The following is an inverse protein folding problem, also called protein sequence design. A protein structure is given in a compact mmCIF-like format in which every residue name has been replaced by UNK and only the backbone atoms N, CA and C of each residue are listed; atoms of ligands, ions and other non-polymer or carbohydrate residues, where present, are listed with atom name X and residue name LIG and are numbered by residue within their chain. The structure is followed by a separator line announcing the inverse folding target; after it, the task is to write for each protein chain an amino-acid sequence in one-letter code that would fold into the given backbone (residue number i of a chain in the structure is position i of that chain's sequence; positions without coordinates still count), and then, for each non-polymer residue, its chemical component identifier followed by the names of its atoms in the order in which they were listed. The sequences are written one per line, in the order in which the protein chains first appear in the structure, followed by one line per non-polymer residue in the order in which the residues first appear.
data_IF_326471567858
#
_entry.id   IF_326471567858
#
_cell.length_a   1.000
_cell.length_b   1.000
_cell.length_c   1.000
_cell.angle_alpha   90.00
_cell.angle_beta   90.00
_cell.angle_gamma   90.00
#
_symmetry.space_group_name_H-M   'P 1'
#
loop_
_entity.id
_entity.type
_entity.pdbx_description
1 polymer ?
2 non-polymer ?
3 water ?
#
# COMPACT_ATOMS: atom_id res chain seq x y z
N UNK A 1 -0.89 17.61 -3.40
CA UNK A 1 -1.91 16.57 -3.72
C UNK A 1 -1.69 15.32 -2.87
N UNK A 2 -2.35 14.24 -3.26
CA UNK A 2 -2.24 12.99 -2.53
C UNK A 2 -1.06 12.17 -3.02
N UNK A 3 -0.80 11.05 -2.35
CA UNK A 3 0.29 10.16 -2.72
C UNK A 3 -0.14 9.43 -3.99
N UNK A 4 0.84 8.95 -4.75
CA UNK A 4 0.54 8.23 -5.98
C UNK A 4 -0.05 6.86 -5.68
N UNK A 5 -0.94 6.42 -6.56
CA UNK A 5 -1.56 5.11 -6.44
C UNK A 5 -0.60 4.03 -6.94
N UNK A 6 -0.54 2.93 -6.21
CA UNK A 6 0.29 1.80 -6.59
C UNK A 6 -0.32 1.24 -7.87
N UNK A 7 0.38 1.43 -8.99
CA UNK A 7 -0.13 0.98 -10.28
C UNK A 7 0.04 -0.48 -10.64
N UNK A 8 -0.60 -0.87 -11.74
CA UNK A 8 -0.56 -2.24 -12.25
C UNK A 8 0.45 -2.34 -13.37
N UNK A 9 1.15 -3.46 -13.42
CA UNK A 9 2.11 -3.72 -14.49
C UNK A 9 2.10 -5.21 -14.78
N UNK A 10 1.65 -5.56 -15.97
CA UNK A 10 1.58 -6.95 -16.36
C UNK A 10 0.89 -7.05 -17.69
N UNK A 11 0.52 -8.26 -18.06
CA UNK A 11 -0.15 -8.47 -19.34
C UNK A 11 -1.50 -7.78 -19.39
N UNK A 12 -1.82 -7.25 -20.56
CA UNK A 12 -3.11 -6.61 -20.77
C UNK A 12 -3.76 -7.41 -21.89
N UNK A 13 -5.07 -7.53 -21.87
CA UNK A 13 -5.79 -8.25 -22.92
C UNK A 13 -6.33 -7.21 -23.89
N UNK A 14 -6.13 -7.46 -25.18
CA UNK A 14 -6.59 -6.53 -26.21
C UNK A 14 -5.66 -5.34 -26.33
N UNK A 15 -5.47 -4.84 -27.54
CA UNK A 15 -4.58 -3.69 -27.74
C UNK A 15 -5.36 -2.39 -27.79
N UNK A 16 -4.64 -1.27 -27.78
CA UNK A 16 -5.27 0.04 -27.81
C UNK A 16 -4.56 1.06 -26.93
N UNK A 17 -5.21 2.21 -26.71
CA UNK A 17 -4.63 3.24 -25.89
C UNK A 17 -5.41 3.40 -24.59
N UNK A 18 -4.72 3.23 -23.46
CA UNK A 18 -5.34 3.35 -22.16
C UNK A 18 -5.08 4.72 -21.54
N UNK A 19 -6.09 5.21 -20.82
CA UNK A 19 -5.99 6.51 -20.19
C UNK A 19 -6.41 6.38 -18.74
N UNK A 20 -5.76 7.13 -17.85
CA UNK A 20 -6.09 7.12 -16.43
C UNK A 20 -5.49 8.34 -15.75
N UNK A 21 -5.89 8.58 -14.50
CA UNK A 21 -5.37 9.70 -13.72
C UNK A 21 -4.93 9.20 -12.35
N UNK A 22 -3.72 9.57 -11.95
CA UNK A 22 -3.21 9.16 -10.65
C UNK A 22 -3.67 10.16 -9.59
N UNK A 23 -3.83 9.69 -8.34
CA UNK A 23 -4.27 10.56 -7.23
C UNK A 23 -3.37 11.81 -7.06
N UNK A 24 -2.15 11.77 -7.55
CA UNK A 24 -1.26 12.92 -7.42
C UNK A 24 -1.61 13.99 -8.44
N UNK A 25 -2.57 13.67 -9.29
CA UNK A 25 -3.00 14.61 -10.32
C UNK A 25 -2.46 14.35 -11.71
N UNK A 26 -1.46 13.49 -11.81
CA UNK A 26 -0.87 13.21 -13.11
C UNK A 26 -1.72 12.35 -14.04
N UNK A 27 -1.72 12.70 -15.33
CA UNK A 27 -2.44 11.91 -16.31
C UNK A 27 -1.43 10.93 -16.86
N UNK A 28 -1.82 9.66 -16.98
CA UNK A 28 -0.91 8.65 -17.49
C UNK A 28 -1.53 7.94 -18.69
N UNK A 29 -0.72 7.78 -19.73
CA UNK A 29 -1.17 7.10 -20.93
C UNK A 29 -0.40 5.80 -21.10
N UNK A 30 -1.14 4.74 -21.42
CA UNK A 30 -0.54 3.45 -21.64
C UNK A 30 -0.88 2.94 -23.02
N UNK A 31 0.13 2.80 -23.87
CA UNK A 31 -0.06 2.31 -25.23
C UNK A 31 0.14 0.79 -25.18
N UNK A 32 -0.92 0.04 -25.47
CA UNK A 32 -0.86 -1.42 -25.42
C UNK A 32 -0.78 -2.12 -26.77
N UNK A 33 0.34 -2.80 -26.99
CA UNK A 33 0.55 -3.55 -28.24
C UNK A 33 1.06 -4.95 -27.90
N UNK A 34 0.38 -5.97 -28.42
CA UNK A 34 0.75 -7.37 -28.18
C UNK A 34 0.76 -7.72 -26.69
N UNK A 35 -0.14 -7.13 -25.91
CA UNK A 35 -0.20 -7.44 -24.50
C UNK A 35 0.68 -6.60 -23.59
N UNK A 36 1.64 -5.87 -24.16
CA UNK A 36 2.51 -5.04 -23.34
C UNK A 36 2.07 -3.58 -23.35
N UNK A 37 2.20 -2.93 -22.20
CA UNK A 37 1.82 -1.54 -22.08
C UNK A 37 3.01 -0.65 -21.88
N UNK A 38 3.16 0.33 -22.76
CA UNK A 38 4.24 1.30 -22.64
C UNK A 38 3.62 2.52 -21.95
N UNK A 39 4.30 3.01 -20.92
CA UNK A 39 3.79 4.15 -20.16
C UNK A 39 4.34 5.52 -20.55
N UNK A 40 3.44 6.50 -20.60
CA UNK A 40 3.79 7.89 -20.91
C UNK A 40 3.21 8.74 -19.79
N UNK A 41 4.07 9.43 -19.05
CA UNK A 41 3.58 10.27 -17.97
C UNK A 41 4.61 11.27 -17.49
N UNK A 42 4.24 12.13 -16.53
CA UNK A 42 5.11 13.16 -15.95
C UNK A 42 6.19 12.54 -15.08
N UNK A 43 7.35 13.18 -15.00
CA UNK A 43 8.43 12.67 -14.17
C UNK A 43 8.02 12.91 -12.73
N UNK A 44 6.92 13.63 -12.57
CA UNK A 44 6.39 13.98 -11.28
C UNK A 44 5.61 12.84 -10.63
N UNK A 45 5.21 11.86 -11.43
CA UNK A 45 4.42 10.73 -10.92
C UNK A 45 5.20 9.44 -10.78
N UNK A 46 4.94 8.74 -9.68
CA UNK A 46 5.60 7.50 -9.35
C UNK A 46 5.35 6.39 -10.38
N UNK A 47 4.14 6.36 -10.93
CA UNK A 47 3.79 5.34 -11.92
C UNK A 47 4.67 5.46 -13.16
N UNK A 48 4.97 6.69 -13.54
CA UNK A 48 5.82 6.93 -14.71
C UNK A 48 7.12 6.15 -14.53
N UNK A 49 7.79 6.36 -13.40
CA UNK A 49 9.06 5.67 -13.16
C UNK A 49 8.94 4.15 -13.03
N UNK A 50 7.84 3.65 -12.44
CA UNK A 50 7.65 2.21 -12.29
C UNK A 50 7.10 1.57 -13.56
N UNK A 51 6.71 2.39 -14.53
CA UNK A 51 6.14 1.85 -15.75
C UNK A 51 4.81 1.18 -15.42
N UNK A 52 4.12 1.69 -14.40
CA UNK A 52 2.84 1.11 -13.99
C UNK A 52 1.63 1.98 -14.34
N UNK A 53 0.45 1.38 -14.33
CA UNK A 53 -0.79 2.05 -14.68
C UNK A 53 -1.83 1.99 -13.54
N UNK A 54 -2.11 3.12 -12.87
CA UNK A 54 -3.08 3.11 -11.78
C UNK A 54 -4.53 3.05 -12.27
N UNK A 55 -5.19 1.92 -12.01
CA UNK A 55 -6.58 1.73 -12.42
C UNK A 55 -7.54 2.47 -11.49
N UNK A 56 -8.28 3.41 -12.04
CA UNK A 56 -9.22 4.24 -11.27
C UNK A 56 -10.60 4.34 -11.89
N UNK A 57 -11.48 5.08 -11.21
CA UNK A 57 -12.80 5.33 -11.74
C UNK A 57 -12.53 6.30 -12.89
N UNK A 58 -11.30 6.81 -12.94
CA UNK A 58 -10.85 7.74 -13.97
C UNK A 58 -10.24 6.99 -15.15
N UNK A 59 -10.07 5.68 -15.03
CA UNK A 59 -9.47 4.92 -16.12
C UNK A 59 -10.39 4.78 -17.34
N UNK A 60 -9.78 4.93 -18.51
CA UNK A 60 -10.47 4.84 -19.79
C UNK A 60 -9.71 4.00 -20.80
N UNK A 61 -10.44 3.24 -21.61
CA UNK A 61 -9.79 2.41 -22.61
C UNK A 61 -10.49 1.09 -22.88
N UNK A 62 -10.06 0.35 -23.92
CA UNK A 62 -10.65 -0.94 -24.30
C UNK A 62 -9.92 -2.16 -23.77
N UNK A 63 -8.65 -1.97 -23.43
CA UNK A 63 -7.82 -3.07 -22.93
C UNK A 63 -8.21 -3.51 -21.52
N UNK A 64 -7.90 -4.75 -21.21
CA UNK A 64 -8.23 -5.32 -19.92
C UNK A 64 -7.07 -5.95 -19.17
N UNK A 65 -7.00 -5.74 -17.84
CA UNK A 65 -5.94 -6.29 -17.00
C UNK A 65 -6.01 -7.82 -17.00
N UNK A 66 -4.85 -8.47 -17.05
CA UNK A 66 -4.80 -9.92 -17.04
C UNK A 66 -3.67 -10.35 -16.11
N UNK A 67 -3.92 -10.32 -14.79
CA UNK A 67 -2.97 -10.67 -13.72
C UNK A 67 -2.49 -12.13 -13.71
N UNK A 68 -1.27 -12.34 -13.26
CA UNK A 68 -0.70 -13.68 -13.15
C UNK A 68 -1.38 -14.38 -11.98
N UNK A 69 -1.66 -15.69 -12.12
CA UNK A 69 -2.33 -16.51 -11.10
C UNK A 69 -1.54 -16.73 -9.82
N UNK A 70 -0.32 -16.22 -9.75
CA UNK A 70 0.50 -16.42 -8.58
C UNK A 70 0.56 -15.27 -7.57
N UNK A 71 -0.61 -14.69 -7.26
CA UNK A 71 -0.68 -13.62 -6.29
C UNK A 71 -0.65 -14.24 -4.89
N UNK A 72 -0.47 -13.41 -3.87
CA UNK A 72 -0.47 -13.91 -2.50
C UNK A 72 -1.88 -13.74 -1.93
N UNK A 73 -2.37 -12.50 -1.99
CA UNK A 73 -3.70 -12.19 -1.48
C UNK A 73 -4.47 -11.31 -2.46
N UNK A 74 -5.79 -11.36 -2.39
CA UNK A 74 -6.62 -10.54 -3.27
C UNK A 74 -7.89 -10.10 -2.56
N UNK A 75 -8.44 -8.98 -3.00
CA UNK A 75 -9.68 -8.46 -2.42
C UNK A 75 -10.79 -8.87 -3.37
N UNK A 76 -11.76 -9.63 -2.85
CA UNK A 76 -12.86 -10.10 -3.69
C UNK A 76 -14.20 -9.47 -3.28
N UNK A 77 -14.78 -8.70 -4.19
CA UNK A 77 -16.05 -8.04 -3.95
C UNK A 77 -17.21 -9.03 -4.17
N UNK A 78 -17.78 -9.51 -3.07
CA UNK A 78 -18.88 -10.48 -3.15
C UNK A 78 -20.28 -9.89 -2.95
N UNK A 79 -20.37 -8.57 -3.04
CA UNK A 79 -21.62 -7.83 -2.89
C UNK A 79 -21.28 -6.38 -3.22
N UNK A 80 -22.29 -5.53 -3.37
CA UNK A 80 -22.06 -4.13 -3.72
C UNK A 80 -21.06 -3.37 -2.85
N UNK A 81 -21.08 -3.60 -1.54
CA UNK A 81 -20.17 -2.88 -0.67
C UNK A 81 -19.44 -3.82 0.30
N UNK A 82 -19.43 -5.10 0.00
CA UNK A 82 -18.81 -6.08 0.88
C UNK A 82 -17.69 -6.88 0.21
N UNK A 83 -16.61 -7.09 0.94
CA UNK A 83 -15.48 -7.84 0.42
C UNK A 83 -15.10 -9.05 1.26
N UNK A 84 -14.27 -9.88 0.65
CA UNK A 84 -13.74 -11.08 1.28
C UNK A 84 -12.29 -11.11 0.84
N UNK A 85 -11.40 -11.54 1.72
CA UNK A 85 -10.00 -11.59 1.34
C UNK A 85 -9.63 -13.02 0.98
N UNK A 86 -8.95 -13.16 -0.15
CA UNK A 86 -8.53 -14.47 -0.63
C UNK A 86 -7.03 -14.65 -0.49
N UNK A 87 -6.63 -15.62 0.32
CA UNK A 87 -5.21 -15.90 0.50
C UNK A 87 -4.89 -17.15 -0.30
N UNK A 88 -3.84 -17.06 -1.11
CA UNK A 88 -3.44 -18.17 -1.96
C UNK A 88 -2.24 -18.96 -1.46
N UNK A 89 -2.39 -20.28 -1.38
CA UNK A 89 -1.31 -21.17 -0.98
C UNK A 89 -1.21 -22.25 -2.05
N UNK A 90 -0.18 -22.15 -2.89
CA UNK A 90 -0.02 -23.11 -3.97
C UNK A 90 -1.19 -23.07 -4.94
N UNK A 91 -1.87 -24.20 -5.08
CA UNK A 91 -3.01 -24.31 -5.99
C UNK A 91 -4.32 -24.09 -5.28
N UNK A 92 -4.26 -23.85 -3.97
CA UNK A 92 -5.48 -23.67 -3.20
C UNK A 92 -5.72 -22.24 -2.73
N UNK A 93 -6.97 -21.96 -2.42
CA UNK A 93 -7.38 -20.62 -2.00
C UNK A 93 -8.19 -20.67 -0.71
N UNK A 94 -7.93 -19.72 0.18
CA UNK A 94 -8.63 -19.68 1.45
C UNK A 94 -9.19 -18.28 1.72
N UNK A 95 -10.44 -18.23 2.20
CA UNK A 95 -11.08 -16.97 2.52
C UNK A 95 -10.58 -16.56 3.91
N UNK A 96 -9.52 -15.76 3.92
CA UNK A 96 -8.89 -15.34 5.17
C UNK A 96 -9.42 -14.07 5.82
N UNK A 97 -10.48 -13.49 5.27
CA UNK A 97 -11.02 -12.28 5.85
C UNK A 97 -12.33 -11.88 5.19
N UNK A 98 -13.11 -11.04 5.88
CA UNK A 98 -14.39 -10.57 5.37
C UNK A 98 -14.78 -9.25 6.04
N UNK A 99 -15.34 -8.34 5.23
CA UNK A 99 -15.76 -7.04 5.72
C UNK A 99 -16.94 -7.17 6.67
N UNK A 100 -17.71 -8.23 6.51
CA UNK A 100 -18.87 -8.46 7.36
C UNK A 100 -18.98 -9.94 7.69
N UNK A 101 -19.48 -10.23 8.89
CA UNK A 101 -19.62 -11.62 9.30
C UNK A 101 -20.79 -12.28 8.58
N UNK A 102 -20.58 -13.52 8.17
CA UNK A 102 -21.60 -14.31 7.49
C UNK A 102 -21.90 -13.92 6.04
N UNK A 103 -20.98 -13.23 5.38
CA UNK A 103 -21.19 -12.84 3.98
C UNK A 103 -21.38 -14.05 3.08
N UNK A 104 -22.29 -13.92 2.11
CA UNK A 104 -22.52 -15.00 1.17
C UNK A 104 -21.27 -15.00 0.31
N UNK A 105 -20.97 -16.11 -0.34
CA UNK A 105 -19.74 -16.18 -1.15
C UNK A 105 -19.74 -17.35 -2.13
N UNK A 106 -19.18 -17.15 -3.34
CA UNK A 106 -19.13 -18.23 -4.34
C UNK A 106 -18.21 -19.35 -3.84
N UNK A 107 -18.36 -20.55 -4.38
CA UNK A 107 -17.54 -21.67 -3.92
C UNK A 107 -16.23 -21.85 -4.69
N UNK A 108 -15.97 -20.99 -5.66
CA UNK A 108 -14.75 -21.07 -6.47
C UNK A 108 -14.24 -19.67 -6.78
N UNK A 109 -12.92 -19.45 -6.68
CA UNK A 109 -12.38 -18.13 -6.98
C UNK A 109 -12.49 -17.93 -8.49
N UNK A 110 -12.59 -16.68 -8.93
CA UNK A 110 -12.69 -16.44 -10.37
C UNK A 110 -11.28 -16.25 -10.89
N UNK A 111 -11.16 -15.77 -12.12
CA UNK A 111 -9.85 -15.51 -12.68
C UNK A 111 -9.38 -14.21 -12.02
N UNK A 112 -8.08 -14.04 -11.85
CA UNK A 112 -7.50 -12.84 -11.22
C UNK A 112 -8.14 -11.51 -11.64
N UNK A 113 -8.44 -11.35 -12.92
CA UNK A 113 -9.03 -10.10 -13.42
C UNK A 113 -10.34 -9.70 -12.72
N UNK A 114 -10.98 -10.68 -12.08
CA UNK A 114 -12.25 -10.40 -11.39
C UNK A 114 -12.07 -9.91 -9.96
N UNK A 115 -10.83 -9.91 -9.47
CA UNK A 115 -10.59 -9.43 -8.12
C UNK A 115 -10.52 -7.91 -8.18
N UNK A 116 -11.03 -7.25 -7.14
CA UNK A 116 -10.97 -5.80 -7.09
C UNK A 116 -9.52 -5.37 -6.88
N UNK A 117 -8.80 -6.14 -6.07
CA UNK A 117 -7.41 -5.80 -5.76
C UNK A 117 -6.56 -7.06 -5.55
N UNK A 118 -5.33 -7.03 -6.06
CA UNK A 118 -4.41 -8.15 -5.94
C UNK A 118 -3.06 -7.65 -5.42
N UNK A 119 -2.63 -8.19 -4.28
CA UNK A 119 -1.39 -7.79 -3.65
C UNK A 119 -1.20 -6.27 -3.65
N UNK A 120 -2.24 -5.54 -3.24
CA UNK A 120 -2.17 -4.10 -3.16
C UNK A 120 -2.39 -3.26 -4.41
N UNK A 121 -2.57 -3.91 -5.57
CA UNK A 121 -2.78 -3.19 -6.83
C UNK A 121 -4.24 -3.26 -7.25
N UNK A 122 -4.89 -2.11 -7.42
CA UNK A 122 -6.30 -2.09 -7.81
C UNK A 122 -6.45 -2.48 -9.27
N UNK A 123 -7.48 -3.28 -9.57
CA UNK A 123 -7.72 -3.73 -10.94
C UNK A 123 -9.05 -3.25 -11.53
N UNK A 124 -9.98 -2.82 -10.68
CA UNK A 124 -11.28 -2.36 -11.17
C UNK A 124 -11.48 -0.84 -11.10
N UNK A 125 -12.27 -0.32 -12.02
CA UNK A 125 -12.56 1.10 -12.04
C UNK A 125 -13.59 1.42 -10.96
N UNK A 126 -14.42 0.43 -10.62
CA UNK A 126 -15.45 0.58 -9.59
C UNK A 126 -15.02 -0.15 -8.33
N UNK A 127 -14.73 0.58 -7.27
CA UNK A 127 -14.27 -0.05 -6.03
C UNK A 127 -14.71 0.68 -4.76
N UNK A 128 -15.73 0.15 -4.08
CA UNK A 128 -16.19 0.79 -2.83
C UNK A 128 -15.12 0.59 -1.77
N UNK A 129 -14.97 1.56 -0.88
CA UNK A 129 -14.00 1.47 0.20
C UNK A 129 -14.15 0.13 0.88
N UNK A 130 -13.05 -0.38 1.43
CA UNK A 130 -13.07 -1.66 2.11
C UNK A 130 -13.03 -1.54 3.63
N UNK A 131 -14.15 -1.84 4.27
CA UNK A 131 -14.24 -1.78 5.73
C UNK A 131 -13.17 -2.70 6.33
N UNK A 132 -12.91 -2.58 7.64
CA UNK A 132 -11.90 -3.43 8.27
C UNK A 132 -12.16 -4.92 8.05
N UNK A 133 -11.12 -5.66 7.70
CA UNK A 133 -11.26 -7.09 7.46
C UNK A 133 -11.33 -7.89 8.76
N UNK A 134 -12.35 -8.74 8.86
CA UNK A 134 -12.53 -9.59 10.04
C UNK A 134 -11.86 -10.94 9.72
N UNK A 135 -10.82 -11.27 10.47
CA UNK A 135 -10.06 -12.50 10.22
C UNK A 135 -10.17 -13.60 11.28
N UNK A 136 -11.10 -13.45 12.23
CA UNK A 136 -11.23 -14.47 13.27
C UNK A 136 -12.64 -14.58 13.83
N UNK A 137 -13.01 -15.79 14.25
CA UNK A 137 -14.31 -16.07 14.84
C UNK A 137 -15.54 -15.69 14.02
N UNK A 138 -15.33 -15.30 12.77
CA UNK A 138 -16.44 -14.97 11.90
C UNK A 138 -16.58 -16.09 10.86
N UNK A 139 -17.66 -16.11 10.10
CA UNK A 139 -17.84 -17.15 9.10
C UNK A 139 -18.43 -16.60 7.81
N UNK A 140 -18.33 -17.38 6.74
CA UNK A 140 -18.89 -16.99 5.46
C UNK A 140 -19.83 -18.09 4.96
N UNK A 141 -20.78 -17.70 4.12
CA UNK A 141 -21.78 -18.63 3.59
C UNK A 141 -21.56 -19.00 2.13
N UNK A 142 -21.44 -20.29 1.86
CA UNK A 142 -21.28 -20.78 0.50
C UNK A 142 -22.54 -21.61 0.30
N UNK A 143 -23.58 -20.95 -0.23
CA UNK A 143 -24.85 -21.63 -0.44
C UNK A 143 -25.63 -21.58 0.86
N UNK A 144 -25.78 -22.75 1.49
CA UNK A 144 -26.50 -22.84 2.75
C UNK A 144 -25.56 -23.30 3.87
N UNK A 145 -24.33 -23.61 3.49
CA UNK A 145 -23.33 -24.07 4.46
C UNK A 145 -22.53 -22.92 5.04
N UNK A 146 -22.00 -23.12 6.25
CA UNK A 146 -21.20 -22.13 6.92
C UNK A 146 -19.77 -22.59 7.09
N UNK A 147 -18.82 -21.67 6.89
CA UNK A 147 -17.41 -22.00 7.04
C UNK A 147 -16.70 -20.93 7.86
N UNK A 148 -15.92 -21.39 8.83
CA UNK A 148 -15.17 -20.51 9.70
C UNK A 148 -14.08 -19.84 8.85
N UNK A 149 -13.66 -18.63 9.23
CA UNK A 149 -12.64 -17.93 8.47
C UNK A 149 -11.36 -18.74 8.44
N UNK A 150 -10.69 -18.73 7.29
CA UNK A 150 -9.46 -19.48 7.12
C UNK A 150 -9.70 -20.76 6.35
N UNK A 151 -10.97 -21.10 6.13
CA UNK A 151 -11.33 -22.29 5.39
C UNK A 151 -11.12 -22.08 3.89
N UNK A 152 -10.63 -23.11 3.20
CA UNK A 152 -10.41 -23.00 1.76
C UNK A 152 -11.79 -23.07 1.14
N UNK A 153 -11.91 -22.59 -0.10
CA UNK A 153 -13.21 -22.62 -0.77
C UNK A 153 -13.70 -24.05 -0.97
N UNK A 154 -14.98 -24.31 -0.64
CA UNK A 154 -15.71 -25.57 -0.71
C UNK A 154 -15.57 -26.43 -1.97
N UNK A 155 -15.60 -25.82 -3.15
CA UNK A 155 -15.50 -26.56 -4.40
C UNK A 155 -14.08 -26.86 -4.85
N UNK A 156 -13.12 -26.73 -3.94
CA UNK A 156 -11.73 -26.99 -4.27
C UNK A 156 -11.27 -28.32 -3.70
N UNK A 157 -10.62 -29.15 -4.52
CA UNK A 157 -10.15 -30.44 -4.03
C UNK A 157 -9.14 -30.22 -2.91
N UNK A 158 -9.29 -30.95 -1.82
CA UNK A 158 -8.40 -30.81 -0.67
C UNK A 158 -6.99 -31.27 -1.00
N UNK A 159 -5.98 -30.57 -0.47
CA UNK A 159 -4.56 -30.91 -0.69
C UNK A 159 -4.22 -32.24 -0.02
N UNK A 160 -3.83 -33.25 -0.80
CA UNK A 160 -3.49 -34.55 -0.21
C UNK A 160 -2.25 -34.44 0.67
N UNK A 161 -2.10 -35.37 1.61
CA UNK A 161 -0.99 -35.37 2.56
C UNK A 161 0.41 -35.67 2.01
N UNK A 162 0.64 -35.38 0.74
CA UNK A 162 1.94 -35.61 0.12
C UNK A 162 2.90 -34.47 0.45
N UNK A 163 3.96 -34.78 1.18
CA UNK A 163 4.96 -33.77 1.56
C UNK A 163 6.34 -34.43 1.69
N UNK B 1 -13.44 8.44 -8.42
CA UNK B 1 -13.26 7.71 -7.12
C UNK B 1 -11.86 7.11 -7.03
N UNK B 2 -11.15 7.50 -5.98
CA UNK B 2 -9.80 7.03 -5.72
C UNK B 2 -9.85 6.16 -4.48
N UNK B 3 -8.84 5.31 -4.29
CA UNK B 3 -8.79 4.47 -3.11
C UNK B 3 -8.45 5.32 -1.89
N UNK B 4 -8.95 4.91 -0.73
CA UNK B 4 -8.66 5.63 0.49
C UNK B 4 -7.17 5.47 0.79
N UNK B 5 -6.59 6.49 1.41
CA UNK B 5 -5.18 6.42 1.77
C UNK B 5 -5.08 5.72 3.12
N UNK B 6 -4.02 4.94 3.31
CA UNK B 6 -3.83 4.28 4.58
C UNK B 6 -3.45 5.38 5.57
N UNK B 7 -4.24 5.53 6.63
CA UNK B 7 -3.96 6.59 7.58
C UNK B 7 -3.15 6.19 8.80
N UNK B 8 -2.65 7.19 9.51
CA UNK B 8 -1.87 6.98 10.70
C UNK B 8 -2.76 6.85 11.94
N UNK B 9 -2.37 5.96 12.85
CA UNK B 9 -3.08 5.78 14.10
C UNK B 9 -2.04 5.49 15.15
N UNK B 10 -1.87 6.42 16.08
CA UNK B 10 -0.89 6.26 17.13
C UNK B 10 -0.75 7.58 17.88
N UNK B 11 0.23 7.65 18.77
CA UNK B 11 0.47 8.84 19.56
C UNK B 11 0.83 10.05 18.70
N UNK B 12 0.42 11.23 19.17
CA UNK B 12 0.72 12.50 18.50
C UNK B 12 1.33 13.39 19.58
N UNK B 13 2.21 14.29 19.17
CA UNK B 13 2.82 15.21 20.13
C UNK B 13 2.16 16.57 19.97
N UNK B 14 1.58 17.07 21.04
CA UNK B 14 0.90 18.35 20.99
C UNK B 14 -0.60 18.15 20.83
N UNK B 15 -1.40 18.96 21.53
CA UNK B 15 -2.84 18.85 21.44
C UNK B 15 -3.43 19.92 20.54
N UNK B 16 -4.62 19.65 20.03
CA UNK B 16 -5.32 20.57 19.15
C UNK B 16 -6.20 19.81 18.17
N UNK B 17 -6.75 20.52 17.19
CA UNK B 17 -7.61 19.89 16.20
C UNK B 17 -6.87 19.70 14.88
N UNK B 18 -6.88 18.47 14.38
CA UNK B 18 -6.21 18.15 13.12
C UNK B 18 -7.25 17.95 12.03
N UNK B 19 -6.94 18.45 10.84
CA UNK B 19 -7.84 18.36 9.71
C UNK B 19 -7.10 17.82 8.49
N UNK B 20 -7.77 17.00 7.69
CA UNK B 20 -7.13 16.45 6.50
C UNK B 20 -8.18 15.97 5.50
N UNK B 21 -7.72 15.52 4.33
CA UNK B 21 -8.62 15.02 3.31
C UNK B 21 -8.13 13.70 2.76
N UNK B 22 -9.02 12.74 2.63
CA UNK B 22 -8.61 11.45 2.07
C UNK B 22 -8.76 11.54 0.54
N UNK B 23 -7.90 10.84 -0.21
CA UNK B 23 -7.98 10.87 -1.68
C UNK B 23 -9.37 10.49 -2.18
N UNK B 24 -10.15 9.83 -1.33
CA UNK B 24 -11.50 9.42 -1.72
C UNK B 24 -12.44 10.62 -1.72
N UNK B 25 -11.96 11.74 -1.17
CA UNK B 25 -12.78 12.95 -1.12
C UNK B 25 -13.27 13.30 0.26
N UNK B 26 -13.27 12.32 1.15
CA UNK B 26 -13.75 12.54 2.52
C UNK B 26 -12.89 13.49 3.34
N UNK B 27 -13.56 14.34 4.11
CA UNK B 27 -12.90 15.29 4.99
C UNK B 27 -12.74 14.50 6.29
N UNK B 28 -11.58 14.61 6.93
CA UNK B 28 -11.39 13.88 8.18
C UNK B 28 -10.84 14.79 9.24
N UNK B 29 -11.46 14.76 10.41
CA UNK B 29 -11.03 15.57 11.54
C UNK B 29 -10.54 14.70 12.68
N UNK B 30 -9.38 15.06 13.24
CA UNK B 30 -8.83 14.30 14.35
C UNK B 30 -8.71 15.18 15.58
N UNK B 31 -9.37 14.78 16.67
CA UNK B 31 -9.30 15.58 17.91
C UNK B 31 -8.27 14.99 18.86
N UNK B 32 -7.21 15.76 19.10
CA UNK B 32 -6.13 15.30 19.94
C UNK B 32 -6.04 15.92 21.34
N UNK B 33 -6.08 15.05 22.35
CA UNK B 33 -5.94 15.46 23.73
C UNK B 33 -5.08 14.38 24.36
N UNK B 34 -4.02 14.79 25.04
CA UNK B 34 -3.10 13.85 25.67
C UNK B 34 -2.52 12.90 24.61
N UNK B 35 -2.07 13.48 23.50
CA UNK B 35 -1.48 12.71 22.42
C UNK B 35 -2.34 11.64 21.75
N UNK B 36 -3.62 11.57 22.10
CA UNK B 36 -4.52 10.58 21.53
C UNK B 36 -5.51 11.25 20.56
N UNK B 37 -5.86 10.55 19.48
CA UNK B 37 -6.77 11.11 18.49
C UNK B 37 -8.12 10.43 18.29
N UNK B 38 -9.18 11.23 18.40
CA UNK B 38 -10.54 10.75 18.20
C UNK B 38 -10.86 11.14 16.75
N UNK B 39 -11.29 10.17 15.95
CA UNK B 39 -11.57 10.42 14.55
C UNK B 39 -13.03 10.73 14.23
N UNK B 40 -13.24 11.75 13.39
CA UNK B 40 -14.58 12.11 12.95
C UNK B 40 -14.51 12.08 11.43
N UNK B 41 -15.25 11.16 10.82
CA UNK B 41 -15.25 11.03 9.38
C UNK B 41 -16.50 10.34 8.83
N UNK B 42 -16.61 10.21 7.50
CA UNK B 42 -17.76 9.57 6.84
C UNK B 42 -17.68 8.04 6.84
N UNK B 43 -18.83 7.38 6.95
CA UNK B 43 -18.89 5.92 6.94
C UNK B 43 -18.47 5.43 5.56
N UNK B 44 -18.31 6.37 4.64
CA UNK B 44 -17.93 6.08 3.27
C UNK B 44 -16.41 6.00 3.07
N UNK B 45 -15.66 6.40 4.09
CA UNK B 45 -14.19 6.40 4.04
C UNK B 45 -13.59 5.31 4.91
N UNK B 46 -12.58 4.63 4.39
CA UNK B 46 -11.94 3.55 5.13
C UNK B 46 -11.25 4.04 6.40
N UNK B 47 -10.65 5.23 6.35
CA UNK B 47 -9.98 5.81 7.50
C UNK B 47 -10.95 5.99 8.66
N UNK B 48 -12.22 6.21 8.37
CA UNK B 48 -13.22 6.40 9.42
C UNK B 48 -13.39 5.12 10.23
N UNK B 49 -13.51 3.99 9.54
CA UNK B 49 -13.66 2.72 10.24
C UNK B 49 -12.39 2.29 10.98
N UNK B 50 -11.23 2.54 10.39
CA UNK B 50 -9.98 2.15 11.06
C UNK B 50 -9.61 3.16 12.13
N UNK B 51 -10.27 4.30 12.12
CA UNK B 51 -9.93 5.32 13.10
C UNK B 51 -8.51 5.80 12.84
N UNK B 52 -8.19 5.96 11.56
CA UNK B 52 -6.85 6.42 11.15
C UNK B 52 -6.92 7.83 10.57
N UNK B 53 -5.78 8.48 10.44
CA UNK B 53 -5.73 9.85 9.91
C UNK B 53 -4.76 9.92 8.72
N UNK B 54 -5.28 10.21 7.52
CA UNK B 54 -4.47 10.32 6.29
C UNK B 54 -3.65 11.62 6.24
N UNK B 55 -2.35 11.54 6.48
CA UNK B 55 -1.52 12.75 6.42
C UNK B 55 -1.20 13.08 4.95
N UNK B 56 -1.50 14.32 4.55
CA UNK B 56 -1.32 14.81 3.19
C UNK B 56 -0.89 16.27 3.14
N UNK B 57 -0.82 16.79 1.93
CA UNK B 57 -0.51 18.20 1.71
C UNK B 57 -1.75 18.93 2.21
N UNK B 58 -2.88 18.23 2.25
CA UNK B 58 -4.14 18.80 2.73
C UNK B 58 -4.28 18.72 4.25
N UNK B 59 -3.24 18.21 4.92
CA UNK B 59 -3.29 18.09 6.37
C UNK B 59 -3.02 19.45 7.04
N UNK B 60 -3.85 19.79 8.00
CA UNK B 60 -3.72 21.06 8.70
C UNK B 60 -3.88 20.84 10.19
N UNK B 61 -3.13 21.60 10.98
CA UNK B 61 -3.22 21.47 12.42
C UNK B 61 -1.88 21.51 13.14
N UNK B 62 -1.88 21.78 14.45
CA UNK B 62 -0.71 21.89 15.32
C UNK B 62 0.03 20.61 15.73
N UNK B 63 -0.60 19.46 15.56
CA UNK B 63 0.01 18.20 15.98
C UNK B 63 1.04 17.59 15.05
N UNK B 64 1.88 16.75 15.64
CA UNK B 64 2.95 16.05 14.93
C UNK B 64 2.83 14.56 15.20
N UNK B 65 2.88 13.73 14.14
CA UNK B 65 2.77 12.29 14.34
C UNK B 65 3.94 11.82 15.20
N UNK B 66 3.72 10.86 16.08
CA UNK B 66 4.79 10.36 16.93
C UNK B 66 4.80 8.84 16.86
N UNK B 67 5.27 8.29 15.73
CA UNK B 67 5.37 6.86 15.44
C UNK B 67 6.12 6.06 16.49
N UNK B 68 5.81 4.77 16.56
CA UNK B 68 6.46 3.86 17.50
C UNK B 68 7.79 3.43 16.85
N UNK B 69 8.80 3.13 17.67
CA UNK B 69 10.12 2.71 17.15
C UNK B 69 10.18 1.26 16.63
N UNK B 70 9.14 0.47 16.88
CA UNK B 70 9.15 -0.93 16.45
C UNK B 70 8.70 -1.14 15.00
N UNK B 71 8.92 -0.15 14.15
CA UNK B 71 8.54 -0.27 12.75
C UNK B 71 9.45 -1.28 12.06
N UNK B 72 9.08 -1.69 10.85
CA UNK B 72 9.89 -2.65 10.10
C UNK B 72 10.67 -1.91 9.02
N UNK B 73 9.97 -1.12 8.22
CA UNK B 73 10.63 -0.36 7.16
C UNK B 73 10.14 1.08 7.16
N UNK B 74 10.89 1.96 6.49
CA UNK B 74 10.49 3.36 6.42
C UNK B 74 11.20 4.08 5.29
N UNK B 75 10.53 5.08 4.72
CA UNK B 75 11.11 5.88 3.66
C UNK B 75 11.75 7.09 4.30
N UNK B 76 13.03 7.28 3.99
CA UNK B 76 13.78 8.40 4.56
C UNK B 76 14.23 9.37 3.46
N UNK B 77 13.60 10.54 3.45
CA UNK B 77 13.89 11.57 2.47
C UNK B 77 15.24 12.23 2.74
N UNK B 78 16.22 11.93 1.88
CA UNK B 78 17.56 12.44 2.05
C UNK B 78 17.98 13.43 0.96
N UNK B 79 17.00 14.02 0.32
CA UNK B 79 17.23 15.00 -0.73
C UNK B 79 15.88 15.58 -1.11
N UNK B 80 15.89 16.60 -1.96
CA UNK B 80 14.64 17.22 -2.40
C UNK B 80 13.65 16.18 -2.88
N UNK B 81 14.12 15.27 -3.75
CA UNK B 81 13.25 14.25 -4.31
C UNK B 81 13.86 12.84 -4.36
N UNK B 82 14.75 12.54 -3.43
CA UNK B 82 15.36 11.23 -3.39
C UNK B 82 15.08 10.56 -2.05
N UNK B 83 14.98 9.24 -2.07
CA UNK B 83 14.69 8.48 -0.87
C UNK B 83 15.62 7.29 -0.66
N UNK B 84 15.67 6.86 0.58
CA UNK B 84 16.44 5.70 0.96
C UNK B 84 15.47 4.88 1.79
N UNK B 85 15.49 3.57 1.62
CA UNK B 85 14.62 2.71 2.41
C UNK B 85 15.40 2.23 3.61
N UNK B 86 14.75 2.23 4.76
CA UNK B 86 15.36 1.79 6.00
C UNK B 86 14.65 0.56 6.55
N UNK B 87 15.44 -0.49 6.84
CA UNK B 87 14.89 -1.70 7.41
C UNK B 87 15.43 -1.80 8.83
N UNK B 88 14.60 -2.25 9.76
CA UNK B 88 15.03 -2.36 11.14
C UNK B 88 15.10 -3.80 11.63
N UNK B 89 16.20 -4.12 12.31
CA UNK B 89 16.40 -5.46 12.88
C UNK B 89 16.85 -5.22 14.32
N UNK B 90 15.92 -5.41 15.24
CA UNK B 90 16.20 -5.19 16.65
C UNK B 90 16.43 -3.72 16.91
N UNK B 91 17.67 -3.37 17.23
CA UNK B 91 18.04 -1.98 17.48
C UNK B 91 18.89 -1.47 16.33
N UNK B 92 18.97 -2.24 15.26
CA UNK B 92 19.79 -1.87 14.11
C UNK B 92 19.01 -1.46 12.87
N UNK B 93 19.58 -0.51 12.14
CA UNK B 93 18.95 0.01 10.94
C UNK B 93 19.84 -0.12 9.73
N UNK B 94 19.29 -0.61 8.64
CA UNK B 94 20.06 -0.80 7.42
C UNK B 94 19.43 -0.07 6.23
N UNK B 95 20.28 0.55 5.41
CA UNK B 95 19.78 1.22 4.22
C UNK B 95 19.62 0.08 3.22
N UNK B 96 18.38 -0.37 3.10
CA UNK B 96 18.03 -1.50 2.27
C UNK B 96 17.50 -1.15 0.87
N UNK B 97 17.57 0.12 0.50
CA UNK B 97 17.11 0.55 -0.80
C UNK B 97 17.29 2.04 -1.02
N UNK B 98 17.35 2.46 -2.28
CA UNK B 98 17.51 3.87 -2.61
C UNK B 98 16.95 4.24 -3.97
N UNK B 99 16.50 5.50 -4.05
CA UNK B 99 15.90 6.08 -5.25
C UNK B 99 16.85 6.25 -6.43
N UNK B 100 18.05 6.75 -6.14
CA UNK B 100 19.08 6.96 -7.15
C UNK B 100 20.38 6.48 -6.52
N UNK B 101 21.27 5.91 -7.33
CA UNK B 101 22.53 5.41 -6.81
C UNK B 101 23.44 6.51 -6.27
N UNK B 102 24.23 6.18 -5.26
CA UNK B 102 25.16 7.11 -4.63
C UNK B 102 24.57 8.35 -3.97
N UNK B 103 23.50 8.16 -3.18
CA UNK B 103 22.87 9.26 -2.48
C UNK B 103 23.59 9.50 -1.16
N UNK B 104 23.85 10.76 -0.83
CA UNK B 104 24.51 11.04 0.43
C UNK B 104 23.46 10.81 1.50
N UNK B 105 23.84 10.08 2.55
CA UNK B 105 22.93 9.73 3.62
C UNK B 105 23.54 9.98 5.00
N UNK B 106 22.71 10.33 6.01
CA UNK B 106 23.20 10.58 7.37
C UNK B 106 23.77 9.28 7.95
N UNK B 107 24.63 9.36 8.97
CA UNK B 107 25.21 8.13 9.51
C UNK B 107 24.33 7.38 10.51
N UNK B 108 23.29 8.03 11.02
CA UNK B 108 22.37 7.38 11.95
C UNK B 108 20.94 7.87 11.70
N UNK B 109 19.97 7.02 12.01
CA UNK B 109 18.56 7.35 11.83
C UNK B 109 18.03 8.38 12.82
N UNK B 110 16.98 9.11 12.41
CA UNK B 110 16.35 10.13 13.24
C UNK B 110 15.20 9.47 13.99
N UNK B 111 14.48 10.24 14.80
CA UNK B 111 13.34 9.68 15.48
C UNK B 111 12.39 9.36 14.33
N UNK B 112 11.60 8.30 14.45
CA UNK B 112 10.65 7.89 13.42
C UNK B 112 9.83 9.01 12.78
N UNK B 113 9.49 10.03 13.57
CA UNK B 113 8.70 11.16 13.07
C UNK B 113 9.36 11.89 11.91
N UNK B 114 10.67 11.70 11.73
CA UNK B 114 11.36 12.38 10.64
C UNK B 114 11.33 11.59 9.34
N UNK B 115 10.70 10.43 9.35
CA UNK B 115 10.59 9.60 8.16
C UNK B 115 9.37 10.03 7.35
N UNK B 116 9.50 10.09 6.03
CA UNK B 116 8.38 10.50 5.19
C UNK B 116 7.30 9.43 5.22
N UNK B 117 7.72 8.19 5.39
CA UNK B 117 6.80 7.07 5.41
C UNK B 117 7.30 5.97 6.37
N UNK B 118 6.37 5.32 7.06
CA UNK B 118 6.70 4.23 7.99
C UNK B 118 5.72 3.09 7.78
N UNK B 119 6.22 1.97 7.30
CA UNK B 119 5.40 0.80 7.02
C UNK B 119 4.18 1.11 6.16
N UNK B 120 4.39 1.82 5.05
CA UNK B 120 3.30 2.16 4.15
C UNK B 120 2.35 3.26 4.61
N UNK B 121 2.63 3.90 5.73
CA UNK B 121 1.77 4.96 6.24
C UNK B 121 2.49 6.32 6.13
N UNK B 122 2.00 7.20 5.26
CA UNK B 122 2.66 8.50 5.12
C UNK B 122 2.60 9.30 6.43
N UNK B 123 3.69 9.98 6.76
CA UNK B 123 3.71 10.79 7.98
C UNK B 123 3.88 12.28 7.70
N UNK B 124 4.44 12.63 6.54
CA UNK B 124 4.68 14.02 6.18
C UNK B 124 3.67 14.70 5.23
N UNK B 125 3.40 15.98 5.48
CA UNK B 125 2.48 16.77 4.68
C UNK B 125 3.10 16.99 3.30
N UNK B 126 4.42 16.91 3.22
CA UNK B 126 5.17 17.10 1.98
C UNK B 126 5.95 15.83 1.66
N UNK B 127 5.63 15.20 0.54
CA UNK B 127 6.31 13.97 0.15
C UNK B 127 6.37 13.81 -1.35
N UNK B 128 7.51 14.18 -1.94
CA UNK B 128 7.62 14.04 -3.40
C UNK B 128 7.41 12.58 -3.75
N UNK B 129 7.03 12.31 -5.00
CA UNK B 129 6.82 10.94 -5.45
C UNK B 129 8.12 10.16 -5.26
N UNK B 130 8.00 8.92 -4.81
CA UNK B 130 9.15 8.05 -4.58
C UNK B 130 9.43 7.17 -5.80
N UNK B 131 10.63 7.30 -6.34
CA UNK B 131 11.03 6.52 -7.50
C UNK B 131 11.32 5.08 -7.07
N UNK B 132 11.32 4.14 -8.02
CA UNK B 132 11.59 2.73 -7.68
C UNK B 132 12.86 2.56 -6.82
N UNK B 133 12.74 1.74 -5.79
CA UNK B 133 13.86 1.50 -4.88
C UNK B 133 14.91 0.54 -5.44
N UNK B 134 16.12 1.06 -5.67
CA UNK B 134 17.21 0.23 -6.17
C UNK B 134 17.71 -0.54 -4.95
N UNK B 135 17.61 -1.86 -4.99
CA UNK B 135 18.03 -2.68 -3.86
C UNK B 135 19.24 -3.58 -4.14
N UNK B 136 19.77 -3.52 -5.35
CA UNK B 136 20.91 -4.35 -5.74
C UNK B 136 22.07 -3.53 -6.29
N UNK B 137 23.25 -4.13 -6.30
CA UNK B 137 24.47 -3.51 -6.81
C UNK B 137 24.49 -1.99 -6.94
N UNK B 138 24.06 -1.31 -5.88
CA UNK B 138 24.06 0.14 -5.84
C UNK B 138 24.70 0.53 -4.51
N UNK B 139 25.17 1.76 -4.39
CA UNK B 139 25.81 2.19 -3.15
C UNK B 139 25.30 3.56 -2.65
N UNK B 140 25.55 3.84 -1.38
CA UNK B 140 25.15 5.11 -0.79
C UNK B 140 26.33 5.70 -0.06
N UNK B 141 26.22 6.98 0.29
CA UNK B 141 27.30 7.69 0.95
C UNK B 141 26.98 8.18 2.36
N UNK B 142 28.01 8.27 3.18
CA UNK B 142 27.89 8.77 4.54
C UNK B 142 29.18 9.54 4.69
N UNK B 143 29.10 10.86 4.48
CA UNK B 143 30.30 11.66 4.55
C UNK B 143 31.08 11.35 3.29
N UNK B 144 32.28 10.78 3.43
CA UNK B 144 33.11 10.47 2.28
C UNK B 144 33.23 8.97 2.01
N UNK B 145 32.52 8.16 2.79
CA UNK B 145 32.59 6.70 2.64
C UNK B 145 31.45 6.08 1.82
N UNK B 146 31.81 5.16 0.92
CA UNK B 146 30.83 4.47 0.09
C UNK B 146 30.40 3.18 0.79
N UNK B 147 29.13 2.80 0.64
CA UNK B 147 28.62 1.58 1.25
C UNK B 147 27.71 0.83 0.30
N UNK B 148 27.86 -0.48 0.22
CA UNK B 148 27.02 -1.29 -0.65
C UNK B 148 25.62 -1.34 -0.04
N UNK B 149 24.60 -1.21 -0.87
CA UNK B 149 23.24 -1.25 -0.38
C UNK B 149 23.01 -2.48 0.49
N UNK B 150 22.52 -2.27 1.70
CA UNK B 150 22.27 -3.37 2.62
C UNK B 150 23.04 -3.24 3.91
N UNK B 151 24.08 -2.42 3.89
CA UNK B 151 24.91 -2.19 5.06
C UNK B 151 24.13 -1.41 6.12
N UNK B 152 24.48 -1.60 7.39
CA UNK B 152 23.78 -0.88 8.44
C UNK B 152 24.43 0.48 8.58
N UNK B 153 23.70 1.43 9.14
CA UNK B 153 24.22 2.78 9.32
C UNK B 153 25.51 2.79 10.11
N UNK B 154 26.54 3.49 9.59
CA UNK B 154 27.88 3.63 10.18
C UNK B 154 27.96 4.00 11.67
N UNK B 155 27.06 4.87 12.13
CA UNK B 155 27.10 5.29 13.52
C UNK B 155 26.36 4.38 14.49
N UNK B 156 26.16 3.13 14.09
CA UNK B 156 25.48 2.17 14.93
C UNK B 156 26.47 1.06 15.25
N UNK B 157 26.39 0.49 16.46
CA UNK B 157 27.34 -0.58 16.77
C UNK B 157 26.99 -1.80 15.91
N UNK B 158 27.96 -2.29 15.16
CA UNK B 158 27.75 -3.44 14.29
C UNK B 158 27.75 -4.71 15.14
N UNK B 159 26.63 -5.44 15.14
CA UNK B 159 26.54 -6.68 15.93
C UNK B 159 27.41 -7.77 15.32
N UNK B 160 27.62 -8.85 16.07
CA UNK B 160 28.39 -9.99 15.57
C UNK B 160 27.44 -10.80 14.71
N UNK B 161 27.99 -11.60 13.81
CA UNK B 161 27.17 -12.44 12.94
C UNK B 161 26.50 -13.46 13.87
N UNK B 162 25.42 -14.08 13.40
CA UNK B 162 24.71 -15.07 14.21
C UNK B 162 24.13 -14.38 15.44
N UNK B 163 23.94 -13.07 15.35
CA UNK B 163 23.38 -12.27 16.43
C UNK B 163 22.58 -11.14 15.78
X LIG C 1 1.19 9.85 -9.36
X LIG D 1 -11.10 7.68 2.28
#
# INVERSE_FOLDING_TARGET
FFSCQRGYKGVWRGDGIMQTTCPCGAQITGHVKNGSMRIVGPRTCSNTWHGTFPINAYTTGPCTPSPAPNYSRALWRVAAEEYVEVTRVGDFHYVTGMTTDNVKCPCQVPAPEFFTEVDGVRLHRYAPACKPLLREEVTFLVGLNQYLVGSQLPCEPEPDVAV
FFSCQRGYKGVWRGDGIMQTTCPCGAQITGHVKNGSMRIVGPRTCSNTWHGTFPINAYTTGPCTPSPAPNYSRALWRVAAEEYVEVTRVGDFHYVTGMTTDNVKCPCQVPAPEFFTEVDGVRLHRYAPACKPLLREEVTFLVGLNQYLVGSQLPCEPEPDVAV
ZN ZN
ZN ZN
#
